data_IF_253507370847
#
_entry.id   IF_253507370847
#
_cell.length_a   1.000
_cell.length_b   1.000
_cell.length_c   1.000
_cell.angle_alpha   90.00
_cell.angle_beta   90.00
_cell.angle_gamma   90.00
#
_symmetry.space_group_name_H-M   'P 1'
#
loop_
_entity.id
_entity.type
_entity.pdbx_description
1 polymer ?
#
# COMPACT_ATOMS: atom_id res chain seq x y z
N UNK A 1 -16.52 10.81 -41.05
CA UNK A 1 -15.75 10.40 -40.73
C UNK A 1 -15.43 10.99 -39.57
N UNK A 2 -15.61 10.42 -38.35
CA UNK A 2 -15.14 11.17 -37.01
C UNK A 2 -13.93 10.95 -36.13
N UNK A 3 -12.64 11.95 -36.09
CA UNK A 3 -11.72 11.79 -36.12
C UNK A 3 -11.83 10.96 -34.30
N UNK A 4 -11.27 9.85 -34.23
CA UNK A 4 -11.32 9.64 -32.53
C UNK A 4 -9.67 9.55 -32.21
N UNK A 5 -10.01 10.50 -31.28
CA UNK A 5 -8.76 11.32 -30.28
C UNK A 5 -8.20 9.60 -30.09
N UNK A 6 -6.80 9.93 -30.26
CA UNK A 6 -6.15 8.53 -29.75
C UNK A 6 -6.28 9.04 -28.03
N UNK A 7 -6.33 8.19 -26.98
CA UNK A 7 -6.11 8.53 -26.11
C UNK A 7 -4.81 8.98 -25.49
N UNK A 8 -4.71 10.41 -24.61
CA UNK A 8 -3.60 10.56 -24.33
C UNK A 8 -3.17 9.72 -23.05
N UNK A 9 -2.05 9.11 -23.81
CA UNK A 9 -0.84 8.55 -22.82
C UNK A 9 -0.34 8.80 -21.52
N UNK A 10 -0.79 8.49 -20.66
CA UNK A 10 -0.74 9.41 -19.18
C UNK A 10 0.72 8.81 -19.11
N UNK A 11 1.61 9.48 -19.14
CA UNK A 11 2.66 9.27 -18.64
C UNK A 11 3.27 8.29 -17.38
N UNK A 12 3.22 7.07 -17.09
CA UNK A 12 3.56 6.14 -16.01
C UNK A 12 4.44 7.06 -15.42
N UNK A 13 4.58 7.26 -13.78
CA UNK A 13 5.41 7.88 -13.21
C UNK A 13 6.00 6.12 -12.53
N UNK A 14 7.50 6.44 -12.70
CA UNK A 14 8.32 5.08 -12.56
C UNK A 14 9.46 5.83 -11.19
N UNK A 15 9.22 4.84 -9.93
CA UNK A 15 10.62 5.40 -9.45
C UNK A 15 11.72 3.55 -8.86
N UNK A 16 12.38 4.16 -8.42
CA UNK A 16 13.42 2.92 -8.29
C UNK A 16 13.86 2.49 -7.07
N UNK A 17 13.80 1.49 -6.18
CA UNK A 17 13.79 1.20 -5.37
C UNK A 17 15.12 0.26 -5.16
N UNK A 18 15.20 0.03 -3.80
CA UNK A 18 16.41 -1.09 -3.53
C UNK A 18 15.98 -2.28 -3.51
N UNK A 19 16.60 -2.75 -4.27
CA UNK A 19 16.54 -4.40 -4.37
C UNK A 19 15.99 -5.10 -3.06
N UNK A 20 16.81 -4.82 -2.05
CA UNK A 20 15.82 -5.22 -0.62
C UNK A 20 14.59 -5.34 -0.13
N UNK A 21 14.35 -3.95 -0.58
CA UNK A 21 12.88 -3.71 -0.32
C UNK A 21 11.90 -4.10 -1.11
N UNK A 22 12.35 -4.97 -2.77
CA UNK A 22 11.02 -5.47 -3.22
C UNK A 22 10.19 -6.14 -3.18
N UNK A 23 10.78 -7.37 -1.99
CA UNK A 23 9.45 -7.94 -1.19
C UNK A 23 8.70 -6.97 -0.56
N UNK A 24 9.10 -6.82 0.40
CA UNK A 24 8.62 -5.53 1.14
C UNK A 24 7.24 -4.98 0.58
N UNK A 25 7.80 -4.15 -0.27
CA UNK A 25 7.31 -3.12 -1.13
C UNK A 25 5.81 -4.13 -1.94
N UNK A 26 6.47 -5.25 -2.45
CA UNK A 26 5.43 -6.01 -3.54
C UNK A 26 4.47 -6.17 -2.26
N UNK A 27 4.65 -6.84 -0.87
CA UNK A 27 3.92 -6.86 0.14
C UNK A 27 2.92 -5.96 0.36
N UNK A 28 3.48 -4.71 0.90
CA UNK A 28 2.52 -3.39 0.79
C UNK A 28 1.83 -3.03 0.30
N UNK A 29 2.30 -2.90 -1.48
CA UNK A 29 1.25 -3.19 -2.47
C UNK A 29 -0.08 -3.94 -2.48
N UNK A 30 0.19 -5.67 -2.20
CA UNK A 30 -1.01 -6.29 -2.13
C UNK A 30 -1.79 -6.42 -0.83
N UNK A 31 -1.38 -5.67 -0.04
CA UNK A 31 -2.78 -5.47 1.31
C UNK A 31 -2.92 -4.21 1.10
N UNK A 32 -2.61 -3.01 -0.15
CA UNK A 32 -2.38 -1.77 0.42
C UNK A 32 -3.96 -1.14 0.27
N UNK A 33 -5.09 -2.00 -0.11
CA UNK A 33 -6.23 -1.77 0.24
C UNK A 33 -7.12 -2.13 1.55
N UNK A 34 -6.36 -2.91 2.25
CA UNK A 34 -7.17 -3.38 3.37
C UNK A 34 -6.31 -3.00 4.58
N UNK A 35 -7.41 -1.70 4.80
CA UNK A 35 -7.27 -0.56 5.98
C UNK A 35 -8.14 -1.00 6.99
N UNK A 36 -8.08 -0.72 7.98
CA UNK A 36 -9.05 -0.71 9.38
C UNK A 36 -9.27 0.58 9.31
N UNK A 37 -10.44 1.15 8.84
CA UNK A 37 -10.91 2.24 9.10
C UNK A 37 -11.87 2.88 10.03
N UNK A 38 -11.87 3.41 11.04
CA UNK A 38 -13.38 4.09 11.94
C UNK A 38 -14.05 5.89 10.93
N UNK A 39 -15.12 5.65 10.65
CA UNK A 39 -15.41 6.90 10.29
C UNK A 39 -16.06 7.66 11.85
N UNK A 40 -16.33 8.52 11.93
CA UNK A 40 -16.65 9.79 12.73
C UNK A 40 -16.86 10.89 11.70
N UNK A 41 -17.85 11.86 12.96
CA UNK A 41 -18.53 12.95 12.28
C UNK A 41 -17.07 14.05 11.82
N UNK A 42 -15.86 13.65 12.20
CA UNK A 42 -14.50 14.62 12.08
C UNK A 42 -14.33 13.91 10.98
N UNK A 43 -14.04 12.80 10.34
CA UNK A 43 -13.75 12.21 9.11
C UNK A 43 -13.61 10.96 9.30
N UNK A 44 -12.84 10.25 8.49
CA UNK A 44 -11.99 9.13 8.90
C UNK A 44 -10.67 9.18 9.00
N UNK A 45 -10.42 7.96 10.39
CA UNK A 45 -9.24 7.19 10.49
C UNK A 45 -8.78 6.19 10.64
N UNK A 46 -7.66 6.31 9.79
CA UNK A 46 -7.15 4.85 9.49
C UNK A 46 -6.72 4.34 11.45
N UNK A 47 -6.55 3.45 11.58
CA UNK A 47 -6.24 2.53 12.37
C UNK A 47 -4.91 1.56 12.01
N UNK A 48 -4.95 0.89 11.04
CA UNK A 48 -3.57 0.26 10.44
C UNK A 48 -4.54 -0.67 9.49
N UNK A 49 -3.34 -1.80 8.63
CA UNK A 49 -3.67 -2.89 8.14
C UNK A 49 -4.49 -3.88 8.94
N UNK A 50 -5.51 -4.58 8.05
CA UNK A 50 -6.03 -5.97 8.67
C UNK A 50 -5.01 -6.84 8.49
N UNK A 51 -4.60 -7.07 9.69
CA UNK A 51 -3.57 -7.94 9.76
C UNK A 51 -3.92 -9.54 9.67
N UNK A 52 -4.86 -9.70 9.42
CA UNK A 52 -5.37 -11.18 8.48
C UNK A 52 -5.50 -10.76 7.31
N UNK A 53 -5.62 -9.73 6.72
CA UNK A 53 -5.45 -9.64 5.36
C UNK A 53 -3.58 -9.96 4.81
N UNK A 54 -2.82 -9.64 6.08
CA UNK A 54 -1.96 -9.35 5.89
C UNK A 54 -0.86 -11.07 5.80
N UNK A 55 -1.61 -11.63 6.94
CA UNK A 55 -1.12 -13.18 7.08
C UNK A 55 -1.83 -13.71 5.62
N UNK A 56 -2.80 -13.85 4.95
CA UNK A 56 -3.10 -14.05 3.63
C UNK A 56 -2.41 -13.80 2.76
N UNK A 57 -1.83 -12.65 2.70
CA UNK A 57 -0.82 -12.17 1.68
C UNK A 57 0.66 -13.15 2.29
N UNK A 58 1.25 -13.40 3.44
CA UNK A 58 2.42 -13.89 3.71
C UNK A 58 2.35 -15.54 3.69
N UNK A 59 0.94 -15.44 3.39
CA UNK A 59 1.24 -17.13 3.35
C UNK A 59 1.17 -17.26 1.55
N UNK A 60 0.84 -16.78 1.02
CA UNK A 60 0.48 -16.71 -0.58
C UNK A 60 1.62 -16.40 -1.21
N UNK A 61 2.89 -15.52 -1.12
CA UNK A 61 3.63 -14.90 -1.63
C UNK A 61 4.55 -15.73 -0.27
N UNK A 62 5.87 -15.98 -1.20
CA UNK A 62 7.09 -16.86 -0.38
C UNK A 62 8.23 -15.23 -0.06
N UNK A 63 7.34 -15.16 0.38
CA UNK A 63 7.84 -14.06 1.16
C UNK A 63 9.12 -14.45 2.74
N UNK A 64 10.19 -13.60 2.62
CA UNK A 64 10.83 -13.84 3.70
C UNK A 64 10.26 -13.43 5.56
N UNK A 65 10.62 -13.70 6.22
CA UNK A 65 9.59 -13.39 7.76
C UNK A 65 9.76 -12.09 8.18
N UNK A 66 11.22 -11.82 7.84
CA UNK A 66 11.43 -9.89 7.92
C UNK A 66 11.17 -9.55 7.46
N UNK A 67 9.91 -9.61 5.91
CA UNK A 67 8.83 -8.56 5.47
C UNK A 67 7.33 -8.57 5.81
N UNK A 68 7.34 -9.37 7.57
CA UNK A 68 6.43 -8.89 8.30
C UNK A 68 6.82 -7.72 9.08
N UNK A 69 7.91 -7.52 9.47
CA UNK A 69 8.44 -6.07 10.14
C UNK A 69 8.79 -5.57 9.74
N UNK A 70 8.99 -5.35 8.32
CA UNK A 70 9.00 -4.41 7.58
C UNK A 70 7.57 -3.62 7.05
N UNK A 71 6.31 -4.31 7.09
CA UNK A 71 5.39 -4.29 6.71
C UNK A 71 4.95 -3.03 7.98
N UNK A 72 5.35 -3.63 9.14
CA UNK A 72 5.37 -2.39 10.49
C UNK A 72 5.44 -1.42 10.50
N UNK A 73 7.00 -0.97 9.98
CA UNK A 73 7.25 -0.08 9.79
C UNK A 73 6.66 1.09 8.62
N UNK A 74 6.52 0.23 7.41
CA UNK A 74 5.78 0.95 6.74
C UNK A 74 4.24 1.25 7.07
N UNK A 75 3.49 0.64 7.13
CA UNK A 75 2.18 0.91 8.11
C UNK A 75 2.39 2.20 8.98
N UNK A 76 3.52 2.36 10.23
CA UNK A 76 3.05 3.24 10.63
C UNK A 76 3.53 4.92 10.09
N UNK A 77 4.68 4.87 9.21
CA UNK A 77 4.60 6.24 8.02
C UNK A 77 3.32 6.40 7.05
N UNK A 78 2.73 5.16 6.89
CA UNK A 78 1.62 5.68 6.03
C UNK A 78 0.25 6.13 7.42
N UNK A 79 0.20 5.42 8.07
CA UNK A 79 -0.86 6.02 9.39
C UNK A 79 -0.23 7.29 9.77
N UNK A 80 0.87 7.93 9.64
CA UNK A 80 0.86 9.40 9.46
C UNK A 80 0.22 10.18 8.65
N UNK A 81 0.67 9.92 7.60
CA UNK A 81 0.16 10.48 6.24
C UNK A 81 -1.14 10.74 6.55
N UNK A 82 -2.11 9.24 6.04
CA UNK A 82 -3.49 9.13 6.00
C UNK A 82 -3.83 9.76 6.93
N UNK A 83 -3.48 10.15 8.32
CA UNK A 83 -3.98 11.02 9.22
C UNK A 83 -3.84 11.86 9.58
N UNK A 84 -2.60 12.51 8.49
CA UNK A 84 -2.27 13.77 8.49
C UNK A 84 -1.38 14.47 9.26
N UNK A 85 -0.35 12.90 9.85
CA UNK A 85 0.69 14.16 9.75
C UNK A 85 1.85 13.56 8.87
N UNK A 86 3.10 14.86 9.12
CA UNK A 86 3.69 15.43 7.87
C UNK A 86 4.82 13.94 8.12
#
# INVERSE_FOLDING_TARGET
MATEAMPETAETETMEIMASNRDSLRAFLSVGTQWRVISSMAGMIWIGLDYNAVDVVMDRLPLPGSVFGDLQVMEAEALAVLNGGN
#
